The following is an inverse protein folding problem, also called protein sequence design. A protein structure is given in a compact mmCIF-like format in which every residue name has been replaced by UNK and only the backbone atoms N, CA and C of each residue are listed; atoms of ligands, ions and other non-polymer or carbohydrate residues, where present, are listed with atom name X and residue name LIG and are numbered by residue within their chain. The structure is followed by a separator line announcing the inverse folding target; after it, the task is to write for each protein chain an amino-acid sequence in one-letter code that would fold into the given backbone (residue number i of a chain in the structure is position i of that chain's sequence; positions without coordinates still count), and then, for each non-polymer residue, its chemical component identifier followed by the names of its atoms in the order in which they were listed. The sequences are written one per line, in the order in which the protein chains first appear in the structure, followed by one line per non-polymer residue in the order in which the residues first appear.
data_IF_441465853412
#
_entry.id   IF_441465853412
#
_cell.length_a   1.000
_cell.length_b   1.000
_cell.length_c   1.000
_cell.angle_alpha   90.00
_cell.angle_beta   90.00
_cell.angle_gamma   90.00
#
_symmetry.space_group_name_H-M   'P 1'
#
loop_
_entity.id
_entity.type
_entity.pdbx_description
1 polymer ?
#
# COMPACT_ATOMS: atom_id res chain seq x y z
N UNK A 1 17.25 3.25 -10.76
CA UNK A 1 16.05 4.08 -10.10
C UNK A 1 15.36 2.77 -10.46
N UNK A 2 14.12 3.00 -9.42
CA UNK A 2 13.35 1.70 -9.30
C UNK A 2 12.09 1.99 -9.04
N UNK A 3 10.88 1.55 -9.61
CA UNK A 3 9.40 1.85 -8.79
C UNK A 3 9.23 1.16 -8.01
N UNK A 4 9.14 0.94 -6.32
CA UNK A 4 9.11 0.41 -5.55
C UNK A 4 7.75 0.36 -4.60
N UNK A 5 6.72 -0.69 -4.55
CA UNK A 5 5.69 -0.79 -4.38
C UNK A 5 6.13 -1.27 -2.75
N UNK A 6 5.89 -0.89 -1.76
CA UNK A 6 6.27 -0.88 -0.19
C UNK A 6 4.56 -1.58 0.34
N UNK A 7 4.76 -3.03 0.01
CA UNK A 7 3.16 -3.57 1.21
C UNK A 7 4.01 -4.04 2.56
N UNK A 8 2.77 -3.10 3.55
CA UNK A 8 2.77 -2.56 4.84
C UNK A 8 2.21 -3.72 5.83
N UNK A 9 2.46 -4.55 6.67
CA UNK A 9 1.08 -5.05 7.21
C UNK A 9 1.28 -5.59 8.62
N UNK A 10 0.61 -6.28 9.80
CA UNK A 10 -0.06 -5.84 10.55
C UNK A 10 1.18 -6.65 12.00
N UNK A 11 2.51 -5.92 11.75
CA UNK A 11 3.70 -6.28 12.92
C UNK A 11 3.98 -5.19 13.61
N UNK A 12 4.57 -5.25 14.94
CA UNK A 12 4.78 -4.51 15.38
C UNK A 12 5.99 -3.76 14.46
N UNK A 13 6.98 -4.61 13.86
CA UNK A 13 8.08 -4.02 12.62
C UNK A 13 7.80 -2.78 11.98
N UNK A 14 6.08 -2.63 11.56
CA UNK A 14 5.62 -1.77 10.92
C UNK A 14 6.18 -0.21 11.64
N UNK A 15 5.85 -0.38 12.86
CA UNK A 15 6.55 1.43 13.52
C UNK A 15 7.86 1.88 12.41
N UNK A 16 8.80 1.15 11.69
CA UNK A 16 10.43 1.41 11.24
C UNK A 16 10.02 1.27 9.81
N UNK A 17 8.13 1.65 9.31
CA UNK A 17 7.93 1.59 7.78
C UNK A 17 8.61 3.52 7.05
N UNK A 18 8.36 4.23 7.92
CA UNK A 18 9.16 5.39 7.69
C UNK A 18 10.32 5.87 7.50
N UNK A 19 11.48 4.72 8.20
CA UNK A 19 12.79 4.87 7.70
C UNK A 19 13.33 3.98 7.07
N UNK A 20 12.37 2.71 6.66
CA UNK A 20 12.52 2.35 5.33
C UNK A 20 11.99 2.93 4.02
N UNK A 21 11.17 3.60 4.12
CA UNK A 21 10.76 4.56 3.13
C UNK A 21 11.96 5.38 2.78
N UNK A 22 12.16 6.00 3.52
CA UNK A 22 13.47 7.28 3.91
C UNK A 22 14.34 6.42 3.03
N UNK A 23 15.00 5.23 3.42
CA UNK A 23 15.94 4.70 2.78
C UNK A 23 16.16 4.66 1.63
N UNK A 24 14.58 3.74 1.06
CA UNK A 24 14.64 3.51 -0.33
C UNK A 24 14.53 5.08 -1.03
N UNK A 25 14.28 6.02 -0.77
CA UNK A 25 14.42 7.38 -1.38
C UNK A 25 15.60 7.90 -1.65
N UNK A 26 16.33 7.60 -0.39
CA UNK A 26 17.79 8.16 -0.61
C UNK A 26 18.65 6.99 -1.21
N UNK A 27 18.41 6.11 -1.49
CA UNK A 27 18.81 4.88 -2.82
C UNK A 27 18.25 5.57 -4.31
N UNK A 28 17.25 6.47 -3.98
CA UNK A 28 17.09 6.74 -5.52
C UNK A 28 15.56 6.31 -5.76
N UNK A 29 14.72 5.59 -4.93
CA UNK A 29 13.61 4.66 -5.65
C UNK A 29 12.54 5.45 -5.24
N UNK A 30 12.10 4.97 -6.61
CA UNK A 30 10.46 5.81 -6.34
C UNK A 30 9.16 4.85 -5.17
N UNK A 31 9.04 6.10 -4.70
CA UNK A 31 8.54 4.38 -3.45
C UNK A 31 6.72 5.01 -3.19
N UNK A 32 5.74 3.67 -3.28
CA UNK A 32 4.69 4.11 -3.11
C UNK A 32 4.26 3.03 -2.00
N UNK A 33 3.85 2.92 -1.18
CA UNK A 33 3.07 2.62 0.27
C UNK A 33 1.72 1.72 -0.09
N UNK A 34 1.47 0.23 0.20
CA UNK A 34 0.20 -0.13 0.50
C UNK A 34 0.40 -0.76 1.67
N UNK A 35 -0.96 0.07 2.72
CA UNK A 35 -0.35 -0.48 3.92
C UNK A 35 -1.80 -1.51 4.48
N UNK A 36 -2.41 -1.89 5.31
CA UNK A 36 -3.17 -2.99 5.47
C UNK A 36 -3.88 -1.99 6.51
N UNK A 37 -4.72 -2.45 7.12
CA UNK A 37 -5.80 -1.46 8.42
C UNK A 37 -4.76 -1.99 9.43
N UNK A 38 -4.33 -3.41 9.80
CA UNK A 38 -3.56 -3.66 10.78
C UNK A 38 -2.05 -2.82 10.96
N UNK A 39 -1.81 -2.66 9.91
CA UNK A 39 -0.42 -1.96 9.89
C UNK A 39 -0.58 -0.67 10.34
N UNK A 40 -1.48 0.49 10.02
CA UNK A 40 -1.70 1.65 10.33
C UNK A 40 -1.81 2.21 11.59
N UNK A 41 -2.02 1.33 12.47
CA UNK A 41 -1.86 1.21 14.62
C UNK A 41 -0.47 1.81 14.63
N UNK A 42 0.54 1.17 13.94
CA UNK A 42 2.20 1.35 14.28
C UNK A 42 2.66 2.35 13.26
N UNK A 43 2.16 2.86 12.59
CA UNK A 43 2.88 4.14 11.91
C UNK A 43 1.67 5.23 11.99
N UNK A 44 2.13 6.45 11.33
CA UNK A 44 1.08 7.55 10.75
C UNK A 44 1.46 7.64 9.63
N UNK A 45 0.35 7.43 8.21
CA UNK A 45 0.62 7.40 6.91
C UNK A 45 1.03 9.05 6.84
N UNK A 46 0.53 9.68 7.34
CA UNK A 46 1.18 11.36 7.22
C UNK A 46 2.52 11.62 7.53
N UNK A 47 3.00 10.44 8.07
CA UNK A 47 4.66 10.79 8.20
C UNK A 47 5.68 10.53 6.71
N UNK A 48 4.89 10.07 5.70
CA UNK A 48 5.36 9.73 4.51
C UNK A 48 4.47 10.58 3.30
N UNK A 49 5.47 11.81 3.24
CA UNK A 49 5.99 12.65 1.59
C UNK A 49 4.13 13.36 2.05
N UNK A 50 3.76 14.07 3.01
CA UNK A 50 2.54 14.52 3.48
C UNK A 50 1.80 15.82 2.04
N UNK A 51 0.58 15.29 1.71
CA UNK A 51 -0.19 16.46 1.17
C UNK A 51 -0.13 17.84 1.92
N UNK A 52 0.01 18.50 3.28
CA UNK A 52 0.25 18.94 3.60
C UNK A 52 0.73 19.37 4.78
N UNK A 53 1.46 20.05 5.65
CA UNK A 53 2.77 19.71 6.62
C UNK A 53 2.03 20.39 7.99
N UNK A 54 1.10 21.13 8.09
CA UNK A 54 0.19 21.67 9.24
C UNK A 54 -1.00 21.58 9.43
N UNK A 55 -2.01 20.82 9.97
CA UNK A 55 -1.67 19.53 10.40
C UNK A 55 -1.19 18.55 9.30
N UNK A 56 -0.11 17.21 9.61
CA UNK A 56 0.22 16.31 8.48
C UNK A 56 -1.16 15.59 7.88
N UNK A 57 -0.98 15.42 6.92
CA UNK A 57 -2.29 14.90 6.47
C UNK A 57 -1.62 13.91 4.94
N UNK A 58 -2.31 12.76 5.31
CA UNK A 58 -2.10 11.53 4.14
C UNK A 58 -2.21 11.55 3.13
N UNK A 59 -0.85 11.82 2.25
CA UNK A 59 -0.79 11.69 0.96
C UNK A 59 -1.80 10.04 -0.03
N UNK A 60 -2.44 10.37 -0.37
CA UNK A 60 -3.39 9.05 -1.44
C UNK A 60 -2.17 8.73 -2.56
N UNK A 61 -1.47 9.46 -3.11
CA UNK A 61 -0.94 9.08 -3.89
C UNK A 61 0.29 7.98 -3.28
N UNK A 62 0.75 8.32 -2.42
CA UNK A 62 2.51 7.74 -1.55
C UNK A 62 1.54 6.87 -0.36
N UNK A 63 0.92 6.74 -0.07
CA UNK A 63 0.10 5.44 1.01
C UNK A 63 -1.06 5.26 0.56
N UNK A 64 -1.34 4.34 0.28
CA UNK A 64 -2.27 3.47 -0.44
C UNK A 64 -3.24 2.73 0.69
N UNK A 65 -4.46 2.67 0.73
CA UNK A 65 -5.45 2.18 2.13
C UNK A 65 -6.12 1.57 1.01
N UNK A 66 -6.98 0.50 2.16
CA UNK A 66 -7.86 -0.87 1.46
C UNK A 66 -8.90 0.47 0.89
N UNK A 67 -9.57 1.35 1.22
CA UNK A 67 -10.55 2.30 1.29
C UNK A 67 -10.39 2.89 0.37
N UNK A 68 -8.81 3.01 -0.31
CA UNK A 68 -8.57 3.94 -1.71
C UNK A 68 -9.13 3.23 -2.95
N UNK A 69 -9.31 1.30 -2.36
CA UNK A 69 -9.25 0.60 -4.17
C UNK A 69 -10.38 0.73 -4.33
N UNK A 70 -11.67 1.43 -3.87
CA UNK A 70 -13.43 1.34 -4.36
C UNK A 70 -13.62 2.87 -4.99
N UNK A 71 -13.64 3.36 -5.77
CA UNK A 71 -14.19 4.66 -5.85
C UNK A 71 -15.81 5.14 -5.29
N UNK A 72 -15.72 5.77 -4.72
CA UNK A 72 -16.77 6.19 -4.26
C UNK A 72 -17.59 5.00 -3.11
N UNK A 73 -17.16 4.22 -2.71
CA UNK A 73 -18.04 3.00 -2.14
C UNK A 73 -18.52 4.14 -0.42
N UNK A 74 -17.61 4.80 0.05
CA UNK A 74 -18.23 5.55 1.25
C UNK A 74 -19.02 6.27 1.10
N UNK A 75 -19.60 6.90 -0.42
CA UNK A 75 -20.39 7.31 -0.41
C UNK A 75 -22.05 6.69 -1.29
N UNK A 76 -21.77 5.63 -1.24
CA UNK A 76 -22.86 4.84 -1.84
C UNK A 76 -23.01 4.42 -3.61
N UNK A 77 -21.73 5.21 -3.89
CA UNK A 77 -21.61 5.04 -5.71
C UNK A 77 -20.86 3.23 -5.44
N UNK A 78 -21.54 2.62 -6.53
CA UNK A 78 -21.09 1.23 -7.25
C UNK A 78 -20.23 1.73 -8.33
N UNK A 79 -19.02 0.80 -8.28
CA UNK A 79 -18.20 0.41 -9.48
C UNK A 79 -19.03 0.69 -10.92
N UNK A 80 -18.00 1.19 -11.76
CA UNK A 80 -18.31 1.31 -13.44
C UNK A 80 -17.39 0.77 -13.93
N UNK A 81 -17.83 0.53 -14.91
CA UNK A 81 -16.99 -0.52 -15.61
C UNK A 81 -15.51 -0.07 -16.44
N UNK A 82 -15.48 1.68 -16.70
CA UNK A 82 -14.84 2.47 -17.02
C UNK A 82 -14.18 3.15 -15.83
N UNK A 83 -14.26 2.63 -14.38
CA UNK A 83 -13.47 2.78 -13.33
C UNK A 83 -11.91 2.39 -13.00
N UNK A 84 -11.20 3.00 -12.83
CA UNK A 84 -9.77 2.13 -12.65
C UNK A 84 -9.43 1.50 -11.67
N UNK A 85 -9.21 -0.12 -11.70
CA UNK A 85 -8.75 -1.16 -10.68
C UNK A 85 -7.78 -0.70 -10.10
N UNK A 86 -7.71 -0.09 -9.03
CA UNK A 86 -5.90 0.39 -8.04
C UNK A 86 -5.43 -0.72 -8.05
N UNK A 87 -5.45 -2.09 -7.68
CA UNK A 87 -4.55 -2.84 -7.57
C UNK A 87 -3.80 -3.33 -8.86
N UNK A 88 -4.18 -3.24 -9.85
CA UNK A 88 -3.91 -3.50 -11.41
C UNK A 88 -3.13 -1.81 -11.79
N UNK A 89 -3.49 -1.31 -11.43
CA UNK A 89 -2.84 0.01 -11.72
C UNK A 89 -1.25 0.31 -11.03
N UNK A 90 -1.78 -0.18 -9.83
CA UNK A 90 -0.25 -0.41 -8.87
C UNK A 90 0.83 -1.52 -8.91
N UNK A 91 0.29 -2.24 -9.61
CA UNK A 91 1.08 -3.46 -10.42
C UNK A 91 1.60 -3.41 -11.54
N UNK A 92 0.94 -2.38 -12.03
CA UNK A 92 1.47 -1.86 -13.76
C UNK A 92 2.22 -0.71 -13.46
N UNK A 93 2.24 -0.09 -12.24
CA UNK A 93 3.36 1.27 -12.41
C UNK A 93 4.95 0.15 -11.58
N UNK A 94 4.61 -0.49 -11.13
CA UNK A 94 5.78 -0.91 -10.14
C UNK A 94 6.69 -1.71 -10.68
N UNK A 95 7.94 -1.74 -10.45
CA UNK A 95 8.74 -2.80 -10.96
C UNK A 95 9.18 -3.84 -9.93
N UNK A 96 8.94 -3.62 -8.87
CA UNK A 96 9.02 -4.12 -7.83
C UNK A 96 8.09 -4.35 -6.36
N UNK A 97 7.86 -5.71 -6.12
CA UNK A 97 6.89 -5.38 -5.07
C UNK A 97 7.37 -6.34 -3.68
N UNK A 98 8.03 -5.13 -2.53
CA UNK A 98 8.20 -5.51 -1.54
C UNK A 98 7.85 -5.88 -0.21
N UNK A 99 7.15 -7.09 0.02
CA UNK A 99 6.37 -6.41 1.53
C UNK A 99 7.09 -6.77 2.43
N UNK A 100 7.26 -5.79 3.47
CA UNK A 100 7.93 -5.90 4.99
C UNK A 100 7.52 -4.78 5.62
N UNK A 101 7.00 -5.00 6.57
CA UNK A 101 7.08 -6.27 7.15
C UNK A 101 6.09 -7.49 6.63
N UNK A 102 6.14 -8.50 6.83
CA UNK A 102 5.20 -9.47 6.28
C UNK A 102 4.38 -9.98 7.21
N UNK A 103 3.47 -10.27 8.05
CA UNK A 103 2.67 -10.71 9.17
C UNK A 103 1.92 -12.28 9.04
N UNK A 104 2.16 -13.19 10.19
CA UNK A 104 1.56 -14.07 9.68
C UNK A 104 0.22 -14.12 9.04
N UNK A 105 -0.90 -13.53 9.52
CA UNK A 105 -1.88 -13.26 8.93
C UNK A 105 -2.10 -13.26 7.18
N UNK A 106 -1.37 -12.32 6.85
CA UNK A 106 -0.76 -12.13 5.15
C UNK A 106 -0.58 -12.85 4.85
N UNK A 107 0.79 -13.89 5.01
CA UNK A 107 1.50 -14.68 4.71
C UNK A 107 0.79 -15.74 4.59
N UNK A 108 -0.28 -16.21 5.07
CA UNK A 108 -1.55 -17.24 5.15
C UNK A 108 -2.27 -17.01 4.45
N UNK A 109 -2.71 -16.06 3.78
CA UNK A 109 -3.48 -15.05 2.75
C UNK A 109 -3.06 -15.70 1.42
N UNK A 110 -1.67 -14.87 1.54
CA UNK A 110 -0.92 -15.20 0.09
C UNK A 110 -0.74 -16.84 -0.56
N UNK A 111 -0.46 -17.30 0.66
CA UNK A 111 0.13 -18.68 0.53
C UNK A 111 -1.25 -19.52 0.20
N UNK A 112 -2.71 -19.32 0.91
CA UNK A 112 -3.82 -19.31 0.24
C UNK A 112 -4.75 -18.79 -0.83
N UNK A 113 -4.34 -17.77 -1.73
CA UNK A 113 -4.90 -17.06 -2.66
C UNK A 113 -5.59 -16.14 -2.56
N UNK A 114 -5.92 -15.95 -0.95
CA UNK A 114 -7.23 -15.10 -0.32
C UNK A 114 -6.25 -13.74 -1.13
N UNK A 115 -7.32 -12.93 -1.63
CA UNK A 115 -7.62 -11.55 -1.96
C UNK A 115 -8.15 -10.56 -1.43
N UNK A 116 -8.49 -10.34 -0.40
CA UNK A 116 -9.89 -9.69 0.58
C UNK A 116 -9.48 -8.23 0.57
N UNK A 117 -7.97 -7.86 0.39
CA UNK A 117 -7.71 -6.43 0.88
C UNK A 117 -6.71 -6.01 -0.51
N UNK A 118 -6.56 -4.81 -0.64
CA UNK A 118 -5.68 -4.04 -1.33
C UNK A 118 -4.55 -4.65 -1.36
N UNK A 119 -3.96 -5.08 -0.74
CA UNK A 119 -2.21 -5.45 -0.58
C UNK A 119 -2.62 -7.01 -1.38
N UNK A 120 -3.33 -7.48 -0.81
CA UNK A 120 -3.21 -9.00 -0.88
C UNK A 120 -4.05 -9.00 -2.89
N UNK A 121 -4.96 -8.50 -3.04
CA UNK A 121 -5.14 -8.63 -4.24
C UNK A 121 -4.15 -7.75 -5.29
N UNK A 122 -3.59 -6.74 -4.84
CA UNK A 122 -2.05 -6.59 -5.54
C UNK A 122 -1.20 -8.03 -6.30
N UNK A 123 -0.61 -8.47 -4.78
CA UNK A 123 0.09 -10.07 -5.19
C UNK A 123 -0.71 -10.68 -5.79
N UNK A 124 -1.42 -11.16 -5.87
CA UNK A 124 -2.32 -12.10 -6.55
C UNK A 124 -2.73 -11.61 -8.02
N UNK A 125 -2.47 -10.56 -7.92
CA UNK A 125 -2.66 -9.53 -9.59
C UNK A 125 -0.46 -10.18 -10.32
N UNK A 126 -0.13 -10.36 -9.24
CA UNK A 126 1.50 -10.56 -9.79
C UNK A 126 1.86 -11.13 -10.97
N UNK A 127 2.41 -10.78 -11.91
CA UNK A 127 2.75 -11.67 -12.88
C UNK A 127 4.01 -12.75 -12.45
N UNK A 128 4.53 -13.37 -13.02
CA UNK A 128 5.95 -14.21 -13.31
C UNK A 128 6.78 -13.10 -13.72
#
# INVERSE_FOLDING_TARGET
MAKVLLGVTGSVAAIRTPDLYQALKDAGHQVKVVATRAALYFFDPAALDPVREDPPARNPEVVIVDEDEWPGQGSGRRYRREDPVLHIELRRWAEVFLIAPLDANTLAKLANGLSDNCLTCIWRAWDP
#
